data_IF_071136093442
#
_entry.id   IF_071136093442
#
_cell.length_a   1.000
_cell.length_b   1.000
_cell.length_c   1.000
_cell.angle_alpha   90.00
_cell.angle_beta   90.00
_cell.angle_gamma   90.00
#
_symmetry.space_group_name_H-M   'P 1'
#
loop_
_entity.id
_entity.type
_entity.pdbx_description
1 polymer ?
#
# COMPACT_ATOMS: atom_id res chain seq x y z
N UNK A 1 17.52 0.03 15.59
CA UNK A 1 19.30 0.24 14.76
C UNK A 1 19.45 -0.23 16.15
N UNK A 2 20.30 -1.55 16.20
CA UNK A 2 20.98 -2.43 16.89
C UNK A 2 22.54 -1.44 17.33
N UNK A 3 23.08 -0.63 16.40
CA UNK A 3 23.70 0.47 16.54
C UNK A 3 23.86 1.54 15.82
N UNK A 4 24.64 2.46 16.69
CA UNK A 4 24.25 4.01 16.09
C UNK A 4 25.36 4.68 14.94
N UNK A 5 24.53 5.13 13.73
CA UNK A 5 25.49 4.77 12.66
C UNK A 5 25.10 6.85 12.33
N UNK A 6 26.17 7.74 11.95
CA UNK A 6 25.48 8.92 11.23
C UNK A 6 25.41 8.91 10.11
N UNK A 7 24.67 10.35 9.14
CA UNK A 7 23.91 10.27 7.92
C UNK A 7 23.14 9.28 7.70
N UNK A 8 22.22 8.45 8.58
CA UNK A 8 20.77 7.47 8.49
C UNK A 8 19.80 8.26 8.09
N UNK A 9 18.61 8.28 7.49
CA UNK A 9 17.77 9.33 7.55
C UNK A 9 17.06 9.20 8.35
N UNK A 10 16.34 10.38 8.97
CA UNK A 10 15.29 9.77 10.07
C UNK A 10 13.86 9.10 9.62
N UNK A 11 13.44 8.06 10.11
CA UNK A 11 12.62 7.24 9.79
C UNK A 11 11.28 8.06 11.23
N UNK A 12 9.63 8.21 10.47
CA UNK A 12 8.83 7.99 10.95
C UNK A 12 8.58 6.66 12.28
N UNK A 13 8.17 7.28 13.20
CA UNK A 13 8.01 6.18 14.33
C UNK A 13 6.97 5.82 15.17
N UNK A 14 6.74 5.03 16.06
CA UNK A 14 5.21 4.48 16.75
C UNK A 14 4.34 4.19 15.63
N UNK A 15 2.68 4.97 16.11
CA UNK A 15 1.64 4.89 15.07
C UNK A 15 2.10 5.83 13.67
N UNK A 16 2.18 5.17 12.84
CA UNK A 16 2.80 6.29 11.52
C UNK A 16 1.42 6.70 11.19
N UNK A 17 1.56 8.04 9.95
CA UNK A 17 0.60 8.42 9.55
C UNK A 17 1.17 8.84 8.05
N UNK A 18 2.75 8.77 7.61
CA UNK A 18 3.39 8.66 6.81
C UNK A 18 4.42 7.96 6.75
N UNK A 19 5.07 7.86 5.34
CA UNK A 19 6.54 6.66 5.74
C UNK A 19 6.25 5.08 6.08
N UNK A 20 4.64 4.64 5.81
CA UNK A 20 4.13 3.34 5.38
C UNK A 20 4.68 2.30 4.89
N UNK A 21 4.86 1.63 5.30
CA UNK A 21 4.63 0.03 4.40
C UNK A 21 3.70 -0.78 4.81
N UNK A 22 2.94 -0.99 3.32
CA UNK A 22 1.79 -1.94 3.75
C UNK A 22 2.66 -3.16 2.73
N UNK A 23 2.39 -4.76 3.72
CA UNK A 23 3.05 -6.13 3.26
C UNK A 23 1.72 -6.80 2.92
N UNK A 24 1.92 -7.52 1.80
CA UNK A 24 0.54 -8.08 1.31
C UNK A 24 0.84 -9.63 1.88
N UNK A 25 -0.08 -9.90 2.51
CA UNK A 25 -0.36 -11.39 2.87
C UNK A 25 -1.19 -12.20 1.81
N UNK A 26 -0.65 -13.21 0.83
CA UNK A 26 -1.33 -13.97 0.04
C UNK A 26 -1.70 -15.47 0.38
N UNK A 27 -1.88 -15.23 2.04
CA UNK A 27 -2.02 -16.86 2.33
C UNK A 27 -1.01 -17.41 3.31
N UNK A 28 -0.41 -16.46 3.93
CA UNK A 28 0.71 -16.84 4.98
C UNK A 28 -0.31 -17.21 6.09
N UNK A 29 0.61 -18.79 6.55
CA UNK A 29 0.05 -19.63 7.92
C UNK A 29 0.22 -18.81 9.34
N UNK A 30 -0.38 -19.20 10.14
CA UNK A 30 -0.57 -18.49 11.55
C UNK A 30 1.23 -18.44 12.08
N UNK A 31 1.78 -19.66 11.86
CA UNK A 31 3.10 -19.74 12.31
C UNK A 31 4.47 -18.43 11.67
N UNK A 32 3.67 -19.12 10.03
CA UNK A 32 4.32 -17.71 9.05
C UNK A 32 4.12 -16.17 9.69
N UNK A 33 2.90 -15.91 10.15
CA UNK A 33 2.55 -14.76 10.29
C UNK A 33 3.11 -14.95 11.30
N UNK A 34 3.25 -15.57 12.67
CA UNK A 34 4.37 -15.23 13.85
C UNK A 34 5.84 -14.74 13.74
N UNK A 35 5.96 -15.62 12.82
CA UNK A 35 7.69 -15.65 12.24
C UNK A 35 7.77 -13.76 11.52
N UNK A 36 6.75 -13.61 10.50
CA UNK A 36 6.71 -12.37 9.93
C UNK A 36 6.67 -11.50 10.87
N UNK A 37 6.03 -11.13 12.00
CA UNK A 37 5.82 -10.30 12.98
C UNK A 37 7.49 -10.12 13.69
N UNK A 38 7.48 -11.19 14.26
CA UNK A 38 9.18 -11.29 15.20
C UNK A 38 10.02 -10.44 14.43
N UNK A 39 10.15 -10.39 13.39
CA UNK A 39 11.37 -9.82 12.77
C UNK A 39 10.67 -8.20 12.22
N UNK A 40 9.55 -8.37 11.51
CA UNK A 40 9.02 -7.39 10.70
C UNK A 40 8.39 -6.63 11.34
N UNK A 41 7.55 -6.71 12.18
CA UNK A 41 6.61 -5.62 12.64
C UNK A 41 6.95 -4.34 13.20
N UNK A 42 8.13 -4.46 13.68
CA UNK A 42 8.58 -2.45 13.79
C UNK A 42 8.72 -1.71 12.32
N UNK A 43 8.50 -2.53 11.39
CA UNK A 43 8.82 -1.92 9.71
C UNK A 43 7.45 -2.14 9.29
N UNK A 44 7.03 -2.71 9.50
CA UNK A 44 5.86 -2.99 9.07
C UNK A 44 3.99 -1.93 9.35
N UNK A 45 3.16 -1.50 8.69
CA UNK A 45 1.78 -0.36 9.61
C UNK A 45 0.92 -1.08 9.06
N UNK A 46 0.42 -1.61 7.99
CA UNK A 46 -0.75 -2.22 7.42
C UNK A 46 0.01 -3.30 6.60
N UNK A 47 -1.47 -4.70 6.81
CA UNK A 47 -0.97 -5.89 6.31
C UNK A 47 -2.76 -5.79 5.43
N UNK A 48 -2.23 -6.19 4.04
CA UNK A 48 -3.18 -6.58 3.18
C UNK A 48 -3.49 -7.72 2.76
N UNK A 49 -4.95 -8.13 3.29
CA UNK A 49 -5.04 -9.77 3.02
C UNK A 49 -5.55 -9.74 1.23
N UNK A 50 -4.64 -10.66 0.65
CA UNK A 50 -4.61 -10.31 -0.72
C UNK A 50 -5.88 -10.37 -1.66
N UNK A 51 -6.50 -9.66 -2.77
CA UNK A 51 -7.89 -9.53 -3.23
C UNK A 51 -8.82 -10.69 -2.31
N UNK A 52 -9.25 -12.05 -2.59
CA UNK A 52 -10.12 -12.31 -2.01
C UNK A 52 -9.99 -13.56 -0.98
N UNK A 53 -8.47 -13.65 -0.78
CA UNK A 53 -7.96 -14.99 0.19
C UNK A 53 -8.57 -14.69 1.63
N UNK A 54 -9.34 -13.23 2.02
CA UNK A 54 -9.78 -13.58 3.83
C UNK A 54 -11.18 -14.67 3.56
N UNK A 55 -11.81 -15.10 2.19
CA UNK A 55 -12.94 -15.68 2.17
C UNK A 55 -12.27 -17.54 2.66
N UNK A 56 -11.50 -17.83 2.36
CA UNK A 56 -10.55 -18.97 2.37
C UNK A 56 -9.69 -19.00 3.12
N UNK A 57 -9.29 -18.26 4.05
CA UNK A 57 -8.33 -18.35 5.33
C UNK A 57 -8.75 -19.13 6.09
N UNK A 58 -8.69 -20.26 6.47
CA UNK A 58 -9.16 -20.60 7.46
C UNK A 58 -9.09 -20.21 8.87
N UNK A 59 -8.56 -19.53 9.31
CA UNK A 59 -7.91 -18.97 10.51
C UNK A 59 -8.35 -17.49 11.08
N UNK A 60 -8.92 -16.94 9.73
CA UNK A 60 -8.64 -15.76 9.50
C UNK A 60 -8.76 -14.83 10.59
N UNK A 61 -10.10 -15.11 11.86
CA UNK A 61 -9.95 -14.34 13.73
C UNK A 61 -8.59 -14.17 13.60
N UNK A 62 -8.34 -15.45 14.14
CA UNK A 62 -7.01 -15.69 15.32
C UNK A 62 -6.03 -15.10 13.93
N UNK A 63 -5.85 -14.90 12.85
CA UNK A 63 -4.81 -14.08 12.13
C UNK A 63 -5.16 -12.87 12.09
N UNK A 64 -5.93 -12.36 12.01
CA UNK A 64 -6.57 -11.15 12.07
C UNK A 64 -5.94 -10.38 13.87
N UNK A 65 -6.02 -10.86 14.73
CA UNK A 65 -6.23 -10.51 16.00
C UNK A 65 -4.44 -10.88 15.99
N UNK A 66 -4.00 -11.55 15.66
CA UNK A 66 -2.29 -11.81 15.31
C UNK A 66 -1.85 -10.74 15.12
N UNK A 67 -2.05 -10.24 14.09
CA UNK A 67 -1.59 -9.02 13.43
C UNK A 67 -1.67 -7.89 14.38
N UNK A 68 -2.90 -7.97 14.64
CA UNK A 68 -3.46 -6.40 16.01
C UNK A 68 -2.72 -6.43 17.05
N UNK A 69 -2.97 -7.46 17.58
CA UNK A 69 -1.43 -7.48 19.29
C UNK A 69 -0.42 -7.55 18.75
N UNK A 70 0.25 -7.19 17.04
CA UNK A 70 1.59 -6.94 16.95
C UNK A 70 1.66 -4.92 16.66
N UNK A 71 0.13 -4.36 16.52
CA UNK A 71 0.29 -3.06 16.13
C UNK A 71 0.03 -2.55 14.93
N UNK A 72 -0.05 -3.65 14.08
CA UNK A 72 -0.43 -4.15 12.93
C UNK A 72 -2.12 -3.33 12.63
N UNK A 73 -2.10 -2.63 11.22
CA UNK A 73 -3.42 -2.48 10.38
C UNK A 73 -3.70 -3.70 9.38
N UNK A 74 -3.97 -4.94 9.91
CA UNK A 74 -4.92 -5.93 9.02
C UNK A 74 -5.86 -5.04 7.98
N UNK A 75 -6.55 -5.34 6.51
CA UNK A 75 -7.03 -5.07 5.91
C UNK A 75 -7.46 -5.91 5.09
N UNK A 76 -8.46 -5.89 4.05
CA UNK A 76 -8.91 -7.12 3.01
C UNK A 76 -8.95 -5.80 1.94
N UNK A 77 -7.88 -6.95 1.16
CA UNK A 77 -7.82 -6.60 -0.33
C UNK A 77 -9.61 -5.92 -1.20
N UNK A 78 -9.27 -4.77 -1.96
CA UNK A 78 -10.74 -4.08 -2.90
C UNK A 78 -11.20 -5.32 -3.33
N UNK A 79 -10.49 -5.85 -4.51
CA UNK A 79 -10.96 -7.24 -5.07
C UNK A 79 -11.83 -7.54 -4.17
N UNK A 80 -12.08 -8.14 -3.25
CA UNK A 80 -12.92 -8.72 -1.74
C UNK A 80 -14.35 -7.64 -1.90
N UNK A 81 -14.15 -6.30 -1.85
CA UNK A 81 -15.17 -5.59 -1.73
C UNK A 81 -16.01 -5.57 -3.33
N UNK A 82 -15.17 -5.70 -4.13
CA UNK A 82 -16.05 -5.68 -5.61
C UNK A 82 -16.14 -7.09 -6.01
N UNK A 83 -15.90 -8.16 -5.31
CA UNK A 83 -16.91 -9.46 -4.86
C UNK A 83 -18.25 -8.90 -4.65
N UNK A 84 -18.44 -8.68 -3.22
CA UNK A 84 -19.52 -8.30 -2.60
C UNK A 84 -20.71 -7.28 -3.74
N UNK A 85 -19.92 -6.50 -4.05
CA UNK A 85 -20.73 -5.20 -4.78
C UNK A 85 -21.54 -5.33 -6.00
N UNK A 86 -20.83 -6.05 -6.74
CA UNK A 86 -21.26 -6.33 -7.87
C UNK A 86 -22.38 -7.81 -7.73
N UNK A 87 -22.16 -8.55 -6.89
CA UNK A 87 -23.62 -9.28 -6.36
C UNK A 87 -24.61 -8.52 -5.36
N UNK A 88 -24.90 -7.28 -5.37
CA UNK A 88 -25.53 -6.36 -4.41
C UNK A 88 -25.80 -6.61 -3.75
N UNK A 89 -24.58 -7.01 -2.69
CA UNK A 89 -24.16 -7.48 -1.16
C UNK A 89 -23.47 -6.93 -0.27
N UNK A 90 -23.26 -5.42 -0.27
CA UNK A 90 -22.49 -4.37 -0.09
C UNK A 90 -22.73 -4.65 1.47
N UNK A 91 -24.63 -4.58 1.89
CA UNK A 91 -24.20 -4.60 3.73
C UNK A 91 -23.91 -5.86 4.07
N UNK A 92 -24.18 -6.79 3.06
CA UNK A 92 -23.07 -8.19 3.52
C UNK A 92 -21.41 -8.43 3.84
N UNK A 93 -20.69 -7.59 2.68
CA UNK A 93 -19.44 -7.00 3.29
C UNK A 93 -19.63 -6.41 4.60
N UNK A 94 -19.94 -5.13 4.74
CA UNK A 94 -19.60 -4.68 6.03
C UNK A 94 -19.88 -5.14 6.76
N UNK A 95 -20.97 -6.34 6.89
CA UNK A 95 -21.11 -7.17 8.13
C UNK A 95 -19.84 -8.47 8.36
N UNK A 96 -19.44 -8.69 7.14
CA UNK A 96 -17.92 -9.33 6.98
C UNK A 96 -16.57 -8.62 7.55
N UNK A 97 -16.48 -7.43 7.23
CA UNK A 97 -15.65 -6.95 7.64
C UNK A 97 -15.57 -6.27 9.46
N UNK A 98 -16.84 -6.13 9.92
CA UNK A 98 -17.09 -5.90 11.63
C UNK A 98 -16.79 -7.04 12.41
N UNK A 99 -17.46 -8.38 11.43
CA UNK A 99 -17.19 -9.55 12.01
C UNK A 99 -16.21 -10.29 12.41
N UNK A 100 -14.91 -9.49 11.23
CA UNK A 100 -13.75 -10.10 11.12
C UNK A 100 -12.59 -9.20 12.26
N UNK A 101 -13.55 -7.64 12.69
CA UNK A 101 -13.18 -6.98 13.69
C UNK A 101 -11.87 -5.74 13.56
N UNK A 102 -11.75 -6.04 11.93
CA UNK A 102 -10.90 -4.80 10.91
C UNK A 102 -11.64 -3.86 11.33
N UNK A 103 -10.61 -2.90 11.19
CA UNK A 103 -10.75 -1.20 11.51
C UNK A 103 -10.41 -0.74 9.83
N UNK A 104 -10.00 -1.38 8.87
CA UNK A 104 -9.50 -0.73 7.71
C UNK A 104 -10.13 -1.37 6.58
N UNK A 105 -10.74 -1.00 5.48
CA UNK A 105 -11.06 -1.31 4.62
C UNK A 105 -10.00 -0.82 3.07
N UNK A 106 -10.18 -1.73 1.88
CA UNK A 106 -10.26 -1.00 0.75
C UNK A 106 -10.99 -1.27 -0.37
N UNK A 107 -11.23 -0.06 -0.67
CA UNK A 107 -12.26 -0.22 -1.93
C UNK A 107 -11.74 0.64 -3.13
N UNK A 108 -12.11 -0.27 -4.45
CA UNK A 108 -11.60 -0.46 -5.53
C UNK A 108 -12.54 -1.03 -6.32
N UNK A 109 -12.33 -0.57 -7.79
CA UNK A 109 -12.95 -0.80 -8.94
C UNK A 109 -12.37 -1.20 -10.30
N UNK A 110 -10.95 -1.70 -10.07
CA UNK A 110 -10.70 -2.10 -10.74
C UNK A 110 -10.54 -3.29 -11.93
N UNK A 111 -11.58 -4.32 -11.24
CA UNK A 111 -12.06 -5.34 -11.74
C UNK A 111 -13.34 -5.56 -12.59
N UNK A 112 -14.46 -4.73 -12.13
CA UNK A 112 -15.52 -4.62 -12.50
C UNK A 112 -15.71 -3.15 -12.74
N UNK A 113 -17.05 -2.99 -13.37
CA UNK A 113 -17.02 -1.31 -14.23
C UNK A 113 -18.19 -0.98 -12.63
N UNK A 114 -17.44 0.21 -12.44
CA UNK A 114 -18.32 0.90 -11.41
C UNK A 114 -18.43 2.49 -11.48
N UNK A 115 -19.77 2.65 -11.69
CA UNK A 115 -19.26 4.63 -11.68
C UNK A 115 -18.87 4.86 -10.52
N UNK A 116 -18.43 6.25 -10.89
CA UNK A 116 -17.25 6.50 -9.82
C UNK A 116 -17.95 6.88 -8.49
N UNK A 117 -18.71 7.90 -9.19
CA UNK A 117 -20.26 8.28 -8.05
C UNK A 117 -20.60 6.98 -6.96
N UNK A 118 -21.02 5.67 -7.50
CA UNK A 118 -21.24 5.12 -6.74
C UNK A 118 -20.19 4.55 -5.42
N UNK A 119 -18.85 4.68 -6.50
CA UNK A 119 -17.61 4.43 -5.64
C UNK A 119 -17.43 4.97 -4.21
N UNK A 120 -17.60 6.71 -4.73
CA UNK A 120 -18.06 7.78 -3.54
C UNK A 120 -19.19 7.44 -2.45
N UNK A 121 -20.17 6.96 -2.84
CA UNK A 121 -20.97 6.47 -2.43
C UNK A 121 -20.72 5.58 -0.86
N UNK A 122 -19.85 4.81 -1.96
CA UNK A 122 -19.27 3.48 -0.36
C UNK A 122 -18.29 4.01 -0.11
N UNK A 123 -17.36 4.50 -0.58
CA UNK A 123 -16.59 5.21 0.45
C UNK A 123 -17.37 6.22 1.88
N UNK A 124 -18.02 7.10 1.06
CA UNK A 124 -18.65 8.14 2.51
C UNK A 124 -19.49 7.00 3.20
N UNK A 125 -19.58 6.05 2.87
CA UNK A 125 -20.76 4.76 3.60
C UNK A 125 -19.24 4.20 4.95
N UNK A 126 -19.05 3.79 4.21
CA UNK A 126 -17.56 3.12 5.22
C UNK A 126 -17.26 3.99 5.74
N UNK A 127 -16.94 4.76 5.79
CA UNK A 127 -15.28 6.15 6.17
C UNK A 127 -16.43 6.75 7.90
N UNK A 128 -17.47 6.10 7.80
CA UNK A 128 -18.02 6.45 9.51
C UNK A 128 -18.03 5.31 10.24
N UNK A 129 -17.41 3.93 9.64
CA UNK A 129 -17.04 2.88 10.57
C UNK A 129 -15.86 2.83 10.76
N UNK A 130 -15.23 2.77 9.14
CA UNK A 130 -13.89 2.37 9.14
C UNK A 130 -12.90 3.47 8.55
N UNK A 131 -11.38 3.33 8.55
CA UNK A 131 -10.40 3.71 7.87
C UNK A 131 -10.20 3.41 6.45
N UNK A 132 -10.85 4.03 5.56
CA UNK A 132 -11.12 3.59 4.25
C UNK A 132 -9.32 4.17 3.33
N UNK A 133 -9.33 3.06 2.56
CA UNK A 133 -7.82 3.09 1.30
C UNK A 133 -8.76 3.10 0.55
N UNK A 134 -8.71 3.81 -1.16
CA UNK A 134 -9.46 3.78 -2.49
C UNK A 134 -8.29 3.32 -2.93
N UNK A 135 -8.25 2.73 -3.60
CA UNK A 135 -7.17 2.47 -5.14
C UNK A 135 -8.05 2.53 -6.37
N UNK A 136 -6.87 3.49 -7.05
CA UNK A 136 -7.52 3.99 -7.97
C UNK A 136 -6.59 3.22 -9.54
N UNK A 137 -6.89 2.56 -10.52
CA UNK A 137 -6.56 2.14 -11.50
C UNK A 137 -7.91 1.19 -12.24
N UNK A 138 -6.77 0.49 -13.13
CA UNK A 138 -7.45 -0.23 -13.89
C UNK A 138 -6.78 -2.46 -14.30
N UNK A 139 -7.48 -3.00 -14.19
CA UNK A 139 -7.56 -4.73 -13.90
C UNK A 139 -7.05 -4.67 -15.06
N UNK A 140 -8.18 -3.85 -16.49
CA UNK A 140 -8.50 -4.57 -17.69
C UNK A 140 -7.53 -3.69 -18.55
N UNK A 141 -6.99 -4.87 -19.36
CA UNK A 141 -6.24 -4.72 -20.31
C UNK A 141 -6.51 -4.22 -21.21
N UNK A 142 -6.15 -2.30 -21.94
CA UNK A 142 -6.78 -1.60 -23.10
C UNK A 142 -7.73 -0.75 -22.22
N UNK A 143 -8.03 -1.06 -21.02
CA UNK A 143 -8.79 0.40 -20.38
C UNK A 143 -8.34 1.31 -19.81
N UNK A 144 -7.07 2.22 -20.29
CA UNK A 144 -6.41 3.01 -19.64
C UNK A 144 -7.33 4.54 -19.03
N UNK A 145 -7.04 4.41 -17.86
CA UNK A 145 -7.70 5.94 -17.17
C UNK A 145 -6.43 7.24 -17.78
N UNK A 146 -7.21 8.29 -18.36
CA UNK A 146 -6.12 9.69 -18.11
C UNK A 146 -5.43 9.88 -17.12
N UNK A 147 -4.30 10.53 -17.15
CA UNK A 147 -4.05 11.12 -15.94
C UNK A 147 -5.06 12.60 -15.66
N UNK A 148 -5.63 13.34 -16.74
CA UNK A 148 -6.63 13.86 -15.74
C UNK A 148 -7.67 13.07 -14.62
N UNK A 149 -8.10 12.07 -14.67
CA UNK A 149 -9.15 11.35 -14.51
C UNK A 149 -8.40 10.58 -13.35
N UNK A 150 -7.79 10.21 -13.20
CA UNK A 150 -6.30 9.41 -11.73
C UNK A 150 -6.59 10.16 -10.83
N UNK A 151 -6.15 11.81 -11.50
CA UNK A 151 -6.13 12.59 -10.60
C UNK A 151 -7.35 13.24 -9.73
N UNK A 152 -7.99 13.55 -10.92
CA UNK A 152 -9.47 13.78 -10.51
C UNK A 152 -10.07 13.16 -9.20
N UNK A 153 -10.07 11.80 -9.91
CA UNK A 153 -10.18 10.20 -8.72
C UNK A 153 -9.71 10.22 -7.33
N UNK A 154 -8.81 10.73 -7.53
CA UNK A 154 -7.61 10.45 -6.25
C UNK A 154 -8.53 11.89 -5.61
N UNK A 155 -8.70 13.28 -5.75
CA UNK A 155 -8.82 14.00 -4.91
C UNK A 155 -10.33 13.56 -4.38
N UNK A 156 -11.15 13.56 -5.19
CA UNK A 156 -12.64 13.37 -4.98
C UNK A 156 -12.90 12.50 -3.87
N UNK A 157 -12.08 10.99 -4.24
CA UNK A 157 -12.67 10.30 -3.29
C UNK A 157 -11.69 10.15 -1.31
N UNK A 158 -10.26 11.22 -1.84
CA UNK A 158 -10.07 11.47 -0.45
C UNK A 158 -11.05 12.69 -0.04
N UNK A 159 -11.30 13.90 -0.24
CA UNK A 159 -12.54 14.58 0.12
C UNK A 159 -13.57 14.29 0.55
N UNK A 160 -14.16 12.68 -0.36
CA UNK A 160 -15.51 12.28 0.11
C UNK A 160 -14.72 11.15 1.77
N UNK A 161 -13.58 11.03 1.84
CA UNK A 161 -13.60 10.82 3.26
C UNK A 161 -12.55 9.28 3.24
N UNK A 162 -11.67 9.19 2.10
CA UNK A 162 -10.66 8.29 2.12
C UNK A 162 -9.60 8.63 2.84
N UNK A 163 -9.08 7.70 3.66
CA UNK A 163 -7.62 8.28 4.38
C UNK A 163 -6.59 8.24 3.98
N UNK A 164 -6.57 7.59 2.19
CA UNK A 164 -5.40 7.21 1.80
C UNK A 164 -5.41 6.79 0.38
N UNK A 165 -4.99 7.41 -1.13
CA UNK A 165 -5.33 6.90 -2.13
C UNK A 165 -4.15 5.62 -1.84
N UNK A 166 -4.63 4.74 -2.88
CA UNK A 166 -3.49 3.83 -3.41
C UNK A 166 -3.03 3.91 -5.27
N UNK A 167 -2.22 4.28 -5.74
CA UNK A 167 -1.89 4.08 -7.08
C UNK A 167 -1.42 2.75 -7.48
N UNK A 168 -2.24 2.30 -8.16
CA UNK A 168 -2.58 0.86 -8.17
C UNK A 168 -1.15 0.51 -9.16
N UNK A 169 -0.73 -0.84 -8.72
CA UNK A 169 0.18 -1.38 -10.23
C UNK A 169 0.34 -3.09 -9.78
N UNK A 170 -0.89 -3.84 -9.18
CA UNK A 170 -0.75 -5.07 -8.94
C UNK A 170 0.10 -5.37 -7.83
N UNK A 171 0.04 -7.06 -8.00
CA UNK A 171 1.49 -7.81 -7.72
C UNK A 171 2.55 -7.87 -8.72
N UNK A 172 2.51 -7.70 -9.88
CA UNK A 172 3.47 -7.94 -10.95
C UNK A 172 4.24 -6.42 -11.20
N UNK A 173 4.09 -5.59 -10.78
CA UNK A 173 4.16 -4.06 -11.22
C UNK A 173 4.65 -3.32 -12.19
N UNK A 174 3.62 -4.16 -13.01
CA UNK A 174 3.82 -4.07 -14.67
C UNK A 174 2.40 -3.10 -15.38
N UNK A 175 1.69 -2.33 -14.43
CA UNK A 175 0.36 -1.83 -15.14
C UNK A 175 0.14 -0.74 -14.28
N UNK A 176 -0.83 0.10 -14.38
CA UNK A 176 -1.53 1.38 -13.91
C UNK A 176 0.08 2.49 -14.07
N UNK A 177 0.44 3.00 -12.49
CA UNK A 177 1.37 3.83 -12.71
C UNK A 177 3.00 3.01 -12.96
N UNK A 178 2.79 2.09 -13.96
CA UNK A 178 4.01 1.51 -14.26
C UNK A 178 3.86 1.04 -16.09
N UNK A 179 5.21 1.00 -16.68
CA UNK A 179 4.66 0.48 -17.83
C UNK A 179 4.53 -0.97 -17.80
N UNK A 180 4.40 -1.67 -19.33
CA UNK A 180 4.53 -3.03 -19.17
C UNK A 180 5.94 -3.93 -19.42
N UNK A 181 6.86 -3.28 -19.30
CA UNK A 181 8.40 -3.83 -18.98
C UNK A 181 8.72 -3.33 -17.59
N UNK A 182 7.99 -2.65 -16.73
CA UNK A 182 8.15 -2.82 -14.54
C UNK A 182 9.09 -1.08 -14.81
N UNK A 183 8.97 -0.25 -16.06
CA UNK A 183 9.11 0.81 -16.22
C UNK A 183 8.32 1.81 -15.65
N UNK A 184 8.89 3.07 -14.87
CA UNK A 184 7.51 4.09 -14.34
C UNK A 184 7.04 5.08 -15.15
N UNK A 185 5.95 4.79 -15.25
CA UNK A 185 4.69 6.00 -15.90
C UNK A 185 4.99 7.54 -15.14
N UNK A 186 6.36 7.62 -15.81
CA UNK A 186 6.88 9.22 -14.89
C UNK A 186 5.82 10.36 -14.99
N UNK A 187 5.13 10.45 -16.47
CA UNK A 187 4.21 11.70 -16.77
C UNK A 187 2.94 11.70 -15.62
N UNK A 188 2.48 10.35 -15.45
CA UNK A 188 1.29 10.02 -14.60
C UNK A 188 1.45 10.78 -12.75
N UNK A 189 3.17 9.90 -12.60
CA UNK A 189 3.66 9.94 -11.45
C UNK A 189 3.64 11.51 -11.36
N UNK A 190 4.00 12.51 -12.04
CA UNK A 190 4.72 13.42 -12.29
C UNK A 190 3.14 14.55 -11.46
N UNK A 191 2.16 14.37 -12.23
CA UNK A 191 0.60 14.85 -12.33
C UNK A 191 -0.03 14.56 -11.03
N UNK A 192 0.02 13.26 -10.34
CA UNK A 192 -0.61 12.98 -8.97
C UNK A 192 0.79 13.98 -8.00
N UNK A 193 1.63 13.72 -8.27
CA UNK A 193 2.61 14.43 -7.18
C UNK A 193 2.47 16.13 -6.94
N UNK A 194 2.46 16.61 -8.50
CA UNK A 194 1.73 18.29 -8.62
C UNK A 194 0.36 18.26 -7.77
N UNK A 195 -0.94 17.29 -7.76
CA UNK A 195 -1.92 17.64 -7.29
C UNK A 195 -2.50 16.72 -5.85
N UNK A 196 -1.76 15.71 -5.53
CA UNK A 196 -2.14 15.18 -4.16
C UNK A 196 -0.81 15.29 -3.19
N UNK A 197 -0.73 15.44 -2.30
CA UNK A 197 -0.11 15.16 -0.74
C UNK A 197 0.57 13.77 -1.28
N UNK A 198 2.08 13.46 -1.28
CA UNK A 198 2.46 12.28 -1.46
C UNK A 198 2.43 11.58 -0.22
N UNK A 199 1.72 12.38 0.78
CA UNK A 199 1.80 11.45 2.42
C UNK A 199 0.22 10.78 2.66
N UNK A 200 -0.75 11.35 1.52
CA UNK A 200 -2.15 10.74 1.37
C UNK A 200 -2.11 9.48 0.14
N UNK A 201 -0.84 9.48 -0.93
CA UNK A 201 -0.79 8.46 -1.56
C UNK A 201 -0.10 7.33 -1.25
N UNK A 202 -0.47 5.64 -0.68
CA UNK A 202 0.34 4.90 -1.10
C UNK A 202 0.50 4.36 -2.40
N UNK A 203 2.09 4.19 -2.55
CA UNK A 203 2.34 3.56 -4.03
C UNK A 203 2.54 2.12 -3.84
N UNK A 204 1.83 1.68 -4.57
CA UNK A 204 2.23 0.42 -4.93
C UNK A 204 3.60 0.25 -5.74
N UNK A 205 4.50 -0.66 -5.06
CA UNK A 205 5.98 -0.93 -5.39
C UNK A 205 6.34 -2.51 -4.94
N UNK A 206 6.00 -3.44 -5.85
CA UNK A 206 6.46 -4.80 -5.14
C UNK A 206 7.49 -5.14 -5.83
N UNK A 207 8.11 -4.53 -6.41
CA UNK A 207 9.75 -4.98 -6.55
C UNK A 207 10.78 -3.89 -6.09
N UNK A 208 11.88 -4.35 -6.28
CA UNK A 208 12.74 -3.69 -5.07
C UNK A 208 13.17 -2.46 -6.27
N UNK A 209 13.38 -2.64 -7.63
CA UNK A 209 13.94 -1.16 -8.36
C UNK A 209 12.68 -0.16 -8.29
N UNK A 210 11.41 -0.52 -7.61
CA UNK A 210 10.08 0.57 -7.44
C UNK A 210 10.51 1.13 -6.30
N UNK A 211 10.31 0.50 -5.53
CA UNK A 211 11.41 0.40 -3.93
C UNK A 211 12.18 1.80 -4.01
N UNK A 212 13.42 1.54 -4.56
CA UNK A 212 14.47 2.21 -4.30
C UNK A 212 14.36 3.52 -5.51
N UNK A 213 13.17 3.18 -6.54
CA UNK A 213 12.70 4.76 -7.18
C UNK A 213 12.51 5.37 -6.98
N UNK A 214 11.02 5.52 -5.70
CA UNK A 214 10.20 5.76 -4.72
C UNK A 214 10.71 6.58 -3.41
N UNK A 215 11.98 5.81 -3.07
CA UNK A 215 12.81 6.23 -1.85
C UNK A 215 13.69 7.41 -2.38
N UNK A 216 13.87 7.32 -3.72
CA UNK A 216 14.80 8.63 -4.56
C UNK A 216 14.28 9.47 -5.01
N UNK A 217 12.90 9.35 -5.20
CA UNK A 217 12.12 10.27 -5.93
C UNK A 217 11.60 11.66 -4.73
N UNK A 218 11.31 10.43 -3.43
CA UNK A 218 10.21 10.95 -2.43
C UNK A 218 10.75 10.94 -0.86
N UNK A 219 12.37 10.19 -0.92
CA UNK A 219 12.77 10.67 0.08
C UNK A 219 12.36 8.97 1.22
N UNK A 220 12.94 8.98 2.34
CA UNK A 220 12.92 8.03 3.13
C UNK A 220 11.52 7.27 3.95
N UNK A 221 10.36 8.62 3.88
CA UNK A 221 9.35 8.36 4.56
C UNK A 221 8.06 8.60 3.41
N UNK A 222 8.22 8.02 2.04
CA UNK A 222 7.00 7.87 1.27
C UNK A 222 6.65 6.53 1.55
N UNK A 223 5.13 6.28 1.00
CA UNK A 223 4.29 5.37 1.66
C UNK A 223 4.70 4.41 0.74
N UNK A 224 4.38 3.40 0.37
CA UNK A 224 4.62 1.76 -0.04
C UNK A 224 4.01 0.76 0.26
N UNK A 225 3.29 0.39 -0.83
CA UNK A 225 2.30 -1.01 -0.97
C UNK A 225 2.76 -1.92 -1.56
N UNK A 226 2.20 -3.29 -1.44
CA UNK A 226 2.52 -4.58 -1.54
C UNK A 226 3.91 -5.10 -1.35
N UNK A 227 4.36 -5.09 -0.90
CA UNK A 227 5.84 -5.16 -0.10
C UNK A 227 5.48 -6.55 0.10
N UNK A 228 6.41 -7.27 -0.22
CA UNK A 228 6.57 -8.94 -0.08
C UNK A 228 7.03 -9.02 1.64
N UNK A 229 6.51 -10.22 2.26
CA UNK A 229 6.80 -10.26 3.71
C UNK A 229 8.29 -10.68 3.91
N UNK A 230 8.84 -11.30 2.98
CA UNK A 230 9.87 -11.63 2.93
C UNK A 230 11.21 -9.81 2.33
N UNK A 231 10.08 -9.16 1.89
CA UNK A 231 11.41 -7.95 1.56
C UNK A 231 11.11 -6.78 2.63
N UNK A 232 10.35 -6.48 3.42
CA UNK A 232 10.12 -5.67 4.79
C UNK A 232 11.14 -4.96 4.88
N UNK A 233 12.46 -5.92 5.78
CA UNK A 233 13.22 -5.52 6.42
C UNK A 233 14.36 -5.14 5.27
N UNK A 234 14.37 -5.37 4.12
CA UNK A 234 15.00 -5.33 2.74
C UNK A 234 14.82 -3.80 2.36
N UNK A 235 13.21 -3.16 2.99
CA UNK A 235 12.83 -1.82 2.03
C UNK A 235 13.27 -1.11 3.34
N UNK A 236 13.08 -1.57 4.48
CA UNK A 236 13.40 -0.64 5.35
C UNK A 236 15.26 -0.68 5.15
N UNK A 237 15.59 -1.59 5.33
CA UNK A 237 17.35 -1.35 4.57
C UNK A 237 17.48 -0.16 3.74
N UNK A 238 16.79 -0.26 2.29
CA UNK A 238 17.11 0.72 1.41
C UNK A 238 16.46 2.52 1.84
N UNK A 239 15.30 2.31 2.70
CA UNK A 239 15.12 3.46 3.54
C UNK A 239 16.23 4.20 4.35
N UNK A 240 17.01 3.43 5.24
CA UNK A 240 17.62 3.94 5.70
C UNK A 240 19.57 4.35 5.07
N UNK A 241 19.21 4.05 3.41
CA UNK A 241 20.68 3.90 3.22
C UNK A 241 21.28 2.59 3.73
N UNK A 242 21.30 1.42 3.45
CA UNK A 242 21.88 0.24 4.35
C UNK A 242 21.72 -0.60 3.19
N UNK A 243 21.87 -0.45 1.76
CA UNK A 243 21.84 -1.48 0.84
C UNK A 243 22.33 -0.58 -0.41
N UNK A 244 22.91 -1.30 -1.19
CA UNK A 244 23.77 -0.49 -2.26
C UNK A 244 23.29 0.57 -2.91
N UNK A 245 22.33 0.24 -3.25
CA UNK A 245 20.89 1.14 -4.39
C UNK A 245 20.50 2.43 -3.40
N UNK A 246 20.55 2.78 -2.78
CA UNK A 246 20.63 3.84 -1.75
C UNK A 246 21.39 4.08 -1.24
N UNK A 247 22.30 3.65 -0.65
CA UNK A 247 23.66 3.96 -0.24
C UNK A 247 24.07 5.29 -0.04
N UNK A 248 24.76 5.85 -1.20
CA UNK A 248 24.95 7.23 -1.82
C UNK A 248 24.09 8.42 -1.50
N UNK A 249 22.53 7.96 -1.59
CA UNK A 249 21.96 8.51 -1.72
C UNK A 249 21.96 9.78 -0.09
N UNK A 250 22.36 8.88 1.10
CA UNK A 250 21.51 9.55 2.37
C UNK A 250 23.19 10.14 2.17
N UNK A 251 24.35 9.98 2.46
CA UNK A 251 25.81 10.52 2.53
C UNK A 251 25.99 11.49 2.04
N UNK A 252 27.27 12.68 2.67
CA UNK A 252 27.41 13.95 1.89
C UNK A 252 28.17 13.55 1.01
N UNK A 253 28.14 14.55 -0.16
CA UNK A 253 29.14 14.63 -1.24
C UNK A 253 30.60 14.32 -1.27
N UNK A 254 31.01 14.76 -0.06
CA UNK A 254 32.53 14.28 0.36
C UNK A 254 32.56 13.05 0.13
N UNK A 255 31.77 11.92 0.53
CA UNK A 255 31.66 10.25 0.06
C UNK A 255 31.51 9.90 -1.04
N UNK A 256 30.96 10.52 -1.77
CA UNK A 256 30.73 10.11 -2.97
C UNK A 256 32.05 9.55 -3.96
N UNK A 257 33.41 10.82 -3.70
CA UNK A 257 34.40 10.17 -3.98
C UNK A 257 35.27 8.70 -3.90
N UNK A 258 34.16 7.98 -3.01
CA UNK A 258 34.43 6.57 -3.01
C UNK A 258 33.47 5.75 -3.86
N UNK A 259 32.78 6.18 -4.52
CA UNK A 259 31.84 5.53 -5.37
C UNK A 259 32.46 4.75 -6.56
N UNK A 260 31.78 3.61 -6.55
CA UNK A 260 32.07 2.73 -7.55
C UNK A 260 31.79 2.68 -8.56
#
# INVERSE_FOLDING_TARGET
>A
MNFPLTHVPERTSGKRDFGLTMMMDKGLSLKESEHFIESSAPYTDLVKFGFGTALITRDLKEKVKLYQSAGLKPYFGGTLFEMFFVRGEFDAYRKFVSESGIGNVEVSDGTIKMDHDEKLECIATLAKDFEVLSEIGSKIKGVELSNDVWVSHMKTELETGAWKVIAEARESGTIGIYESDGSANRELIDDIMKEISVNDVLWEAPLKAQQTMFIQLLGANVNLGNIAPNEVVSLEALRCGMRGDTFFDVLPEEFHTRKQ
#
